data_IF_102859942225
#
_entry.id   IF_102859942225
#
_cell.length_a   1.000
_cell.length_b   1.000
_cell.length_c   1.000
_cell.angle_alpha   90.00
_cell.angle_beta   90.00
_cell.angle_gamma   90.00
#
_symmetry.space_group_name_H-M   'P 1'
#
loop_
_entity.id
_entity.type
_entity.pdbx_description
1 polymer ?
#
# COMPACT_ATOMS: atom_id res chain seq x y z
N UNK A 1 15.41 -19.21 -4.62
CA UNK A 1 14.88 -17.78 -3.56
C UNK A 1 13.43 -18.37 -4.06
N UNK A 2 12.38 -18.55 -3.09
CA UNK A 2 11.18 -18.48 -3.58
C UNK A 2 10.29 -17.68 -3.32
N UNK A 3 9.63 -16.87 -3.92
CA UNK A 3 8.49 -16.31 -3.55
C UNK A 3 7.36 -16.17 -3.80
N UNK A 4 6.24 -15.70 -2.78
CA UNK A 4 4.91 -15.78 -2.68
C UNK A 4 4.61 -14.91 -2.97
N UNK A 5 3.49 -14.54 -3.97
CA UNK A 5 2.40 -13.85 -4.90
C UNK A 5 1.69 -13.65 -4.06
N UNK A 6 0.65 -13.05 -3.62
CA UNK A 6 -0.72 -12.57 -2.59
C UNK A 6 -1.01 -11.76 -3.62
N UNK A 7 -2.19 -12.50 -4.07
CA UNK A 7 -3.36 -11.71 -4.91
C UNK A 7 -4.68 -11.72 -4.07
N UNK A 8 -4.88 -10.63 -3.08
CA UNK A 8 -6.36 -10.56 -2.80
C UNK A 8 -8.00 -10.06 -3.58
N UNK A 9 -8.39 -10.62 -3.09
CA UNK A 9 -9.87 -10.26 -4.39
C UNK A 9 -11.23 -10.05 -2.68
N UNK A 10 -11.82 -8.96 -3.32
CA UNK A 10 -13.38 -8.86 -2.92
C UNK A 10 -13.89 -8.51 -4.17
N UNK A 11 -15.35 -9.62 -4.92
CA UNK A 11 -16.11 -8.37 -6.24
C UNK A 11 -15.28 -8.21 -6.86
N UNK A 12 -14.17 -9.24 -7.26
CA UNK A 12 -13.39 -8.48 -8.33
C UNK A 12 -13.41 -9.34 -9.82
N UNK A 13 -14.15 -9.97 -10.20
CA UNK A 13 -14.91 -10.56 -11.07
C UNK A 13 -14.58 -9.90 -12.55
N UNK A 14 -14.49 -8.87 -12.45
CA UNK A 14 -14.30 -7.53 -13.64
C UNK A 14 -13.10 -7.83 -14.17
N UNK A 15 -11.87 -7.75 -13.23
CA UNK A 15 -10.38 -7.38 -12.91
C UNK A 15 -9.28 -8.58 -12.60
N UNK A 16 -10.17 -9.20 -12.09
CA UNK A 16 -8.94 -10.18 -11.59
C UNK A 16 -8.48 -11.33 -12.27
N UNK A 17 -8.76 -11.53 -13.55
CA UNK A 17 -8.44 -12.22 -14.54
C UNK A 17 -7.25 -11.53 -15.26
N UNK A 18 -7.21 -10.28 -15.46
CA UNK A 18 -5.93 -9.75 -15.78
C UNK A 18 -4.81 -9.54 -15.37
N UNK A 19 -5.33 -9.42 -13.17
CA UNK A 19 -4.32 -9.52 -11.95
C UNK A 19 -3.48 -10.83 -12.56
N UNK A 20 -4.11 -12.29 -12.65
CA UNK A 20 -3.85 -13.45 -12.87
C UNK A 20 -2.91 -13.71 -14.24
N UNK A 21 -3.52 -13.04 -14.78
CA UNK A 21 -2.05 -12.87 -16.32
C UNK A 21 -0.75 -12.45 -16.10
N UNK A 22 -1.03 -11.46 -15.36
CA UNK A 22 -0.04 -10.30 -15.20
C UNK A 22 0.64 -11.53 -14.43
N UNK A 23 1.11 -12.10 -13.03
CA UNK A 23 1.29 -13.19 -12.51
C UNK A 23 1.83 -14.05 -12.82
N UNK A 24 1.37 -15.02 -14.17
CA UNK A 24 1.58 -16.00 -15.09
C UNK A 24 2.72 -15.05 -15.78
N UNK A 25 2.55 -14.16 -16.25
CA UNK A 25 4.09 -13.21 -17.44
C UNK A 25 4.90 -13.19 -16.81
N UNK A 26 5.04 -13.27 -15.34
CA UNK A 26 6.71 -12.90 -14.58
C UNK A 26 7.40 -13.68 -15.45
N UNK A 27 8.64 -13.31 -15.45
CA UNK A 27 9.80 -13.62 -15.98
C UNK A 27 10.62 -14.52 -14.97
N UNK A 28 10.43 -14.22 -13.92
CA UNK A 28 11.00 -15.24 -12.06
C UNK A 28 10.25 -16.06 -12.22
N UNK A 29 10.76 -17.36 -12.19
CA UNK A 29 9.94 -18.87 -11.92
C UNK A 29 9.64 -19.43 -11.09
N UNK A 30 10.78 -19.02 -9.77
CA UNK A 30 10.25 -19.68 -8.25
C UNK A 30 9.39 -18.58 -7.28
N UNK A 31 7.67 -18.96 -8.03
CA UNK A 31 6.64 -18.47 -7.47
C UNK A 31 5.70 -19.23 -6.56
N UNK A 32 5.28 -18.97 -5.55
CA UNK A 32 4.25 -19.31 -4.94
C UNK A 32 2.98 -18.56 -5.60
N UNK A 33 1.79 -19.27 -5.82
CA UNK A 33 0.58 -18.36 -5.74
C UNK A 33 -0.75 -18.46 -4.64
N UNK A 34 -0.70 -17.48 -3.39
CA UNK A 34 -1.77 -17.41 -3.21
C UNK A 34 -2.94 -16.77 -3.35
N UNK A 35 -3.69 -16.84 -3.95
CA UNK A 35 -5.50 -15.82 -4.03
C UNK A 35 -6.27 -16.04 -2.85
N UNK A 36 -6.56 -15.20 -2.36
CA UNK A 36 -7.21 -15.19 -1.00
C UNK A 36 -8.46 -14.00 -1.22
N UNK A 37 -9.45 -15.10 -1.14
CA UNK A 37 -11.01 -14.08 -1.45
C UNK A 37 -11.46 -13.90 -0.45
N UNK A 38 -11.81 -12.14 0.12
CA UNK A 38 -12.24 -11.65 1.33
C UNK A 38 -14.05 -12.02 1.54
N UNK A 39 -14.21 -13.55 1.00
CA UNK A 39 -15.67 -13.68 0.73
C UNK A 39 -16.58 -13.17 -0.06
N UNK A 40 -16.21 -13.06 -1.26
CA UNK A 40 -16.60 -12.16 -2.53
C UNK A 40 -18.13 -13.00 -2.50
N UNK A 41 -18.98 -12.27 -3.23
CA UNK A 41 -21.17 -12.38 -3.87
C UNK A 41 -20.78 -12.75 -5.08
N UNK A 42 -19.83 -12.19 -6.15
CA UNK A 42 -19.97 -12.65 -7.37
C UNK A 42 -18.88 -13.45 -7.90
N UNK A 43 -18.89 -13.40 -9.16
CA UNK A 43 -18.48 -14.90 -9.68
C UNK A 43 -16.43 -14.77 -9.24
N UNK A 44 -16.17 -14.13 -8.35
CA UNK A 44 -14.38 -13.89 -8.05
C UNK A 44 -13.97 -15.29 -8.15
N UNK A 45 -14.50 -15.85 -6.81
CA UNK A 45 -14.01 -17.11 -6.64
C UNK A 45 -14.53 -18.33 -7.36
N UNK A 46 -14.95 -18.49 -8.43
CA UNK A 46 -15.81 -19.65 -9.23
C UNK A 46 -14.19 -19.26 -10.33
N UNK A 47 -14.13 -17.89 -10.81
CA UNK A 47 -13.29 -17.17 -11.79
C UNK A 47 -11.58 -17.65 -11.35
N UNK A 48 -11.55 -17.59 -10.33
CA UNK A 48 -9.73 -17.99 -9.51
C UNK A 48 -9.37 -19.27 -9.26
N UNK A 49 -11.06 -19.95 -9.55
CA UNK A 49 -10.60 -21.57 -9.04
C UNK A 49 -10.49 -22.36 -10.09
N UNK A 50 -11.27 -21.75 -11.24
CA UNK A 50 -10.98 -22.22 -12.83
C UNK A 50 -9.59 -21.78 -13.46
N UNK A 51 -8.94 -20.32 -13.08
CA UNK A 51 -8.06 -20.59 -13.35
C UNK A 51 -6.97 -21.05 -13.00
N UNK A 52 -6.93 -20.94 -11.68
CA UNK A 52 -5.41 -22.03 -10.87
C UNK A 52 -5.52 -22.97 -10.91
N UNK A 53 -6.63 -23.96 -11.37
CA UNK A 53 -6.66 -25.26 -11.62
C UNK A 53 -6.12 -25.47 -13.39
N UNK A 54 -6.06 -24.30 -13.77
CA UNK A 54 -5.55 -24.57 -15.19
C UNK A 54 -4.23 -24.22 -15.74
N UNK A 55 -3.95 -23.63 -14.72
CA UNK A 55 -2.30 -23.04 -14.46
C UNK A 55 -1.00 -23.24 -13.35
N UNK A 56 -2.00 -23.74 -12.29
CA UNK A 56 -0.81 -24.50 -11.37
C UNK A 56 0.39 -25.01 -11.65
N UNK A 57 0.39 -25.59 -12.62
CA UNK A 57 1.66 -26.36 -13.05
C UNK A 57 3.02 -25.30 -13.50
N UNK A 58 2.53 -24.26 -13.60
CA UNK A 58 3.60 -23.30 -13.77
C UNK A 58 4.37 -22.28 -12.56
N UNK A 59 3.66 -22.52 -11.60
CA UNK A 59 3.79 -22.07 -10.30
C UNK A 59 4.91 -23.58 -9.61
N UNK A 60 5.14 -23.17 -7.96
CA UNK A 60 6.13 -24.31 -7.54
C UNK A 60 4.93 -24.73 -6.64
N UNK A 61 4.10 -23.68 -6.22
CA UNK A 61 2.35 -23.73 -5.86
C UNK A 61 1.46 -23.07 -6.20
N UNK A 62 0.25 -23.55 -6.36
CA UNK A 62 -0.72 -22.25 -6.53
C UNK A 62 -1.92 -22.83 -5.61
N UNK A 63 -2.65 -22.14 -4.78
CA UNK A 63 -4.00 -22.25 -4.34
C UNK A 63 -4.84 -21.11 -4.63
N UNK A 64 -6.39 -21.60 -4.05
CA UNK A 64 -7.52 -20.22 -4.03
C UNK A 64 -7.54 -20.43 -2.48
N UNK A 65 -7.95 -19.71 -1.60
CA UNK A 65 -8.49 -19.67 -0.12
C UNK A 65 -9.20 -19.08 -0.32
N UNK A 66 -10.14 -19.06 1.06
CA UNK A 66 -11.28 -17.51 1.01
C UNK A 66 -11.44 -17.78 2.70
N UNK A 67 -11.84 -16.34 2.90
CA UNK A 67 -11.53 -16.18 4.27
C UNK A 67 -13.20 -16.81 5.21
N UNK A 68 -13.35 -17.40 5.71
CA UNK A 68 -14.72 -17.01 6.76
C UNK A 68 -15.82 -16.02 6.57
N UNK A 69 -15.69 -14.68 6.43
CA UNK A 69 -15.91 -14.12 6.65
C UNK A 69 -15.23 -12.32 5.58
N UNK A 70 -16.64 -12.18 5.44
CA UNK A 70 -15.29 -10.20 5.19
C UNK A 70 -14.84 -9.63 6.35
N UNK A 71 -13.05 -9.77 6.17
CA UNK A 71 -12.60 -9.17 7.29
C UNK A 71 -11.72 -7.62 6.95
N UNK A 72 -11.85 -7.75 5.61
CA UNK A 72 -10.82 -6.47 4.88
C UNK A 72 -9.69 -6.66 4.22
N UNK A 73 -9.07 -5.75 4.23
CA UNK A 73 -7.96 -5.52 3.27
C UNK A 73 -6.75 -6.56 4.39
N UNK A 74 -6.26 -5.83 5.77
CA UNK A 74 -5.80 -6.54 6.36
C UNK A 74 -5.91 -8.00 6.90
N UNK A 75 -6.99 -8.24 6.80
CA UNK A 75 -7.25 -9.63 7.40
C UNK A 75 -7.35 -10.53 6.56
N UNK A 76 -7.84 -10.22 5.21
CA UNK A 76 -7.54 -11.20 3.99
C UNK A 76 -5.92 -11.33 3.81
N UNK A 77 -5.07 -10.35 3.66
CA UNK A 77 -3.39 -10.47 3.42
C UNK A 77 -3.05 -11.35 4.84
N UNK A 78 -3.39 -11.00 6.15
CA UNK A 78 -2.75 -12.00 7.26
C UNK A 78 -3.50 -13.39 7.05
N UNK A 79 -4.64 -13.32 6.54
CA UNK A 79 -5.06 -15.17 6.10
C UNK A 79 -4.14 -15.48 5.21
N UNK A 80 -3.95 -14.96 3.84
CA UNK A 80 -2.85 -15.42 2.94
C UNK A 80 -1.51 -15.94 3.57
N UNK A 81 -1.07 -14.78 4.22
CA UNK A 81 0.51 -14.69 4.85
C UNK A 81 0.17 -16.12 5.53
N UNK A 82 -0.53 -16.62 6.26
CA UNK A 82 -0.61 -18.27 7.02
C UNK A 82 -0.42 -19.22 5.80
N UNK A 83 -0.63 -18.90 4.55
CA UNK A 83 -0.32 -19.39 3.86
C UNK A 83 0.85 -20.08 2.79
N UNK A 84 1.50 -19.02 3.13
CA UNK A 84 2.63 -18.69 2.42
C UNK A 84 3.94 -19.60 2.99
N UNK A 85 4.73 -20.33 1.92
CA UNK A 85 5.72 -20.96 2.16
C UNK A 85 7.63 -19.86 1.59
N UNK A 86 7.57 -18.97 0.72
CA UNK A 86 8.57 -18.10 0.44
C UNK A 86 9.05 -17.15 1.30
N UNK A 87 10.29 -16.68 0.62
CA UNK A 87 11.37 -16.21 1.88
C UNK A 87 10.78 -14.63 1.44
N UNK A 88 10.20 -14.19 0.28
CA UNK A 88 9.72 -13.06 0.02
C UNK A 88 7.82 -13.02 -0.13
N UNK A 89 7.57 -12.10 0.09
CA UNK A 89 6.21 -11.56 -0.22
C UNK A 89 6.02 -10.73 -1.21
N UNK A 90 5.69 -11.09 -2.32
CA UNK A 90 4.37 -9.49 -3.32
C UNK A 90 3.35 -9.70 -3.13
N UNK A 91 2.86 -9.01 -2.75
CA UNK A 91 1.10 -8.88 -2.66
C UNK A 91 0.36 -7.65 -3.76
N UNK A 92 -0.74 -8.57 -3.72
CA UNK A 92 -1.05 -7.47 -5.17
C UNK A 92 -2.74 -7.71 -4.61
N UNK A 93 -3.90 -6.30 -5.24
CA UNK A 93 -5.06 -6.48 -5.07
C UNK A 93 -5.85 -7.15 -6.32
N UNK A 94 -6.72 -7.67 -6.97
CA UNK A 94 -7.20 -8.76 -7.50
C UNK A 94 -7.38 -7.62 -8.99
N UNK A 95 -7.69 -6.30 -8.83
CA UNK A 95 -7.81 -5.10 -9.92
C UNK A 95 -6.42 -4.63 -10.44
N UNK A 96 -5.33 -4.75 -9.77
CA UNK A 96 -3.93 -4.49 -10.18
C UNK A 96 -3.35 -5.31 -11.53
N UNK A 97 -2.21 -4.38 -11.67
CA UNK A 97 -1.27 -5.30 -12.73
C UNK A 97 -0.08 -5.07 -12.04
N UNK A 98 0.87 -6.78 -12.20
CA UNK A 98 2.07 -6.45 -12.19
C UNK A 98 2.86 -6.49 -14.03
N UNK A 99 3.97 -5.84 -13.61
CA UNK A 99 4.71 -5.82 -15.10
C UNK A 99 5.43 -7.29 -15.27
N UNK A 100 5.76 -7.62 -15.99
CA UNK A 100 6.23 -8.93 -16.77
C UNK A 100 7.34 -9.32 -16.17
N UNK A 101 8.58 -8.31 -15.69
CA UNK A 101 9.53 -7.92 -14.67
C UNK A 101 9.67 -8.03 -13.74
N UNK A 102 8.46 -7.61 -12.58
CA UNK A 102 8.51 -7.00 -11.49
C UNK A 102 9.23 -7.96 -10.42
N UNK A 103 8.78 -9.14 -10.18
CA UNK A 103 9.42 -10.05 -9.11
C UNK A 103 11.05 -10.15 -9.52
N UNK A 104 11.44 -10.59 -11.26
CA UNK A 104 12.89 -10.50 -10.86
C UNK A 104 13.45 -8.99 -10.22
N UNK A 105 13.05 -8.33 -10.98
CA UNK A 105 13.46 -6.60 -10.64
C UNK A 105 13.86 -6.33 -8.68
N UNK A 106 12.77 -6.59 -8.62
CA UNK A 106 12.89 -6.90 -7.17
C UNK A 106 13.59 -7.88 -6.37
N UNK A 107 14.08 -9.17 -7.11
CA UNK A 107 14.84 -9.87 -6.57
C UNK A 107 16.41 -9.56 -6.91
N UNK A 108 16.53 -8.85 -7.94
CA UNK A 108 17.74 -8.48 -8.80
C UNK A 108 18.24 -7.09 -7.85
N UNK A 109 17.81 -6.27 -6.92
CA UNK A 109 18.00 -5.51 -6.28
C UNK A 109 17.93 -5.66 -4.64
N UNK A 110 17.65 -6.99 -4.25
CA UNK A 110 17.99 -7.48 -2.43
C UNK A 110 19.28 -6.98 -2.12
N UNK A 111 19.61 -6.22 -1.06
CA UNK A 111 20.51 -5.62 -0.71
C UNK A 111 20.23 -6.31 1.21
N UNK A 112 22.07 -6.87 1.61
CA UNK A 112 22.26 -6.87 2.83
C UNK A 112 21.05 -5.93 3.95
N UNK A 113 20.28 -6.39 5.16
CA UNK A 113 19.69 -5.49 6.01
C UNK A 113 18.75 -4.62 5.45
N UNK A 114 18.30 -4.70 3.93
CA UNK A 114 16.61 -4.59 3.53
C UNK A 114 15.91 -5.37 3.34
N UNK A 115 14.88 -5.18 4.15
CA UNK A 115 13.97 -6.66 4.38
C UNK A 115 12.38 -5.44 3.68
N UNK A 116 11.88 -4.60 3.12
CA UNK A 116 11.30 -4.37 2.45
C UNK A 116 11.62 -3.23 1.19
N UNK A 117 10.82 -3.44 0.28
CA UNK A 117 11.56 -2.57 -1.12
C UNK A 117 9.87 -2.13 -1.40
N UNK A 118 10.08 -0.54 -2.42
CA UNK A 118 8.99 -0.17 -3.17
C UNK A 118 9.92 0.34 -4.70
N UNK A 119 8.60 0.53 -4.91
CA UNK A 119 8.86 1.03 -6.87
C UNK A 119 7.80 2.16 -7.40
N UNK A 120 7.89 2.49 -8.51
CA UNK A 120 7.36 3.43 -9.18
C UNK A 120 5.74 2.45 -9.70
N UNK A 121 5.09 3.26 -9.28
CA UNK A 121 3.59 2.78 -9.52
C UNK A 121 3.51 3.56 -11.27
N UNK A 122 2.56 2.82 -12.03
CA UNK A 122 1.59 3.17 -12.97
C UNK A 122 0.46 3.57 -12.52
N UNK A 123 -0.47 4.58 -12.64
CA UNK A 123 -1.66 5.22 -12.49
C UNK A 123 -2.25 5.34 -13.89
N UNK A 124 -3.42 3.65 -13.79
CA UNK A 124 -3.87 3.43 -15.17
C UNK A 124 -5.52 3.98 -15.06
N UNK A 125 -5.52 5.12 -15.16
CA UNK A 125 -7.35 5.29 -15.33
C UNK A 125 -7.66 5.00 -16.33
N UNK A 126 -8.89 4.02 -15.71
CA UNK A 126 -9.51 2.99 -16.44
C UNK A 126 -10.36 3.07 -17.54
N UNK A 127 -11.28 4.25 -17.32
CA UNK A 127 -12.44 5.10 -18.23
C UNK A 127 -11.92 5.56 -19.42
N UNK A 128 -10.26 6.13 -19.39
CA UNK A 128 -9.60 6.69 -20.66
C UNK A 128 -8.22 6.21 -20.69
N UNK A 129 -7.91 5.25 -20.12
CA UNK A 129 -6.35 4.66 -20.90
C UNK A 129 -5.13 4.79 -20.48
N UNK A 130 -5.49 6.26 -19.91
CA UNK A 130 -4.46 7.14 -19.81
C UNK A 130 -3.61 6.63 -18.25
N UNK A 131 -2.38 6.57 -18.84
CA UNK A 131 -1.04 6.51 -17.98
C UNK A 131 -0.49 7.75 -17.19
N UNK A 132 -0.04 7.58 -15.59
CA UNK A 132 0.77 8.28 -15.02
C UNK A 132 1.75 7.66 -14.42
N UNK A 133 3.08 8.09 -14.35
CA UNK A 133 3.75 7.22 -13.69
C UNK A 133 4.02 8.11 -11.93
N UNK A 134 4.24 7.49 -10.96
CA UNK A 134 4.58 8.23 -9.61
C UNK A 134 5.04 7.48 -8.61
N UNK A 135 6.49 8.30 -8.37
CA UNK A 135 7.71 8.01 -7.20
C UNK A 135 6.98 7.93 -6.37
N UNK A 136 7.55 7.45 -5.52
CA UNK A 136 7.16 7.17 -3.75
C UNK A 136 7.47 8.58 -3.21
N UNK A 137 7.30 9.33 -2.16
CA UNK A 137 8.16 10.34 -1.83
C UNK A 137 9.20 9.88 -0.65
N UNK A 138 9.39 8.54 -0.64
CA UNK A 138 10.10 8.50 0.48
C UNK A 138 11.64 8.67 0.29
N UNK A 139 12.29 9.35 1.04
CA UNK A 139 13.74 9.42 0.28
C UNK A 139 14.48 8.25 0.24
N UNK A 140 15.17 7.80 -0.57
CA UNK A 140 16.49 6.59 -0.64
C UNK A 140 17.76 7.51 0.52
N UNK A 141 17.63 7.26 1.31
CA UNK A 141 18.04 7.60 2.83
C UNK A 141 17.93 6.89 4.16
N UNK A 142 18.59 6.93 5.25
CA UNK A 142 18.29 6.35 6.43
C UNK A 142 17.03 6.05 6.95
N UNK A 143 16.95 5.05 7.48
CA UNK A 143 15.69 4.76 8.05
C UNK A 143 14.66 5.78 8.66
N UNK A 144 15.67 6.99 9.85
CA UNK A 144 15.36 7.87 10.63
C UNK A 144 14.79 9.35 9.49
N UNK A 145 15.12 9.22 8.21
CA UNK A 145 14.75 10.78 7.33
C UNK A 145 13.37 9.57 6.70
N UNK A 146 13.55 7.75 6.20
CA UNK A 146 12.31 7.72 5.63
C UNK A 146 11.31 8.07 7.06
N UNK A 147 11.65 7.15 7.94
CA UNK A 147 10.34 7.47 9.15
C UNK A 147 9.45 9.03 9.32
N UNK A 148 10.54 9.85 9.49
CA UNK A 148 10.17 11.41 9.09
C UNK A 148 9.66 11.76 8.03
N UNK A 149 9.59 11.78 6.77
CA UNK A 149 8.94 11.96 5.88
C UNK A 149 7.49 11.03 6.02
N UNK A 150 7.50 9.81 6.44
CA UNK A 150 6.16 9.11 6.15
C UNK A 150 4.81 9.57 7.11
N UNK A 151 5.73 10.07 8.62
CA UNK A 151 5.22 11.13 9.63
C UNK A 151 4.90 12.43 9.32
N UNK A 152 5.45 13.02 8.34
CA UNK A 152 5.27 14.55 7.98
C UNK A 152 4.19 14.52 6.31
N UNK A 153 4.17 12.82 5.80
CA UNK A 153 3.21 13.11 4.51
C UNK A 153 2.43 12.30 4.39
N UNK A 154 0.85 11.90 4.72
CA UNK A 154 0.54 11.03 4.18
C UNK A 154 0.97 9.87 3.60
N UNK A 155 0.67 9.68 2.57
CA UNK A 155 0.97 8.88 1.45
C UNK A 155 2.15 9.08 0.75
N UNK A 156 3.08 7.97 1.40
CA UNK A 156 4.25 7.92 0.64
C UNK A 156 5.04 6.79 0.16
N UNK A 157 4.11 5.63 0.34
CA UNK A 157 3.60 4.53 -0.08
C UNK A 157 2.69 3.72 -0.69
N UNK A 158 2.73 2.77 -1.94
CA UNK A 158 1.81 2.34 -2.33
C UNK A 158 1.80 0.88 -2.09
N UNK A 159 0.21 -0.08 -1.45
CA UNK A 159 0.19 -0.85 -1.24
C UNK A 159 0.68 -2.22 -2.38
N UNK A 160 0.38 -2.18 -3.59
CA UNK A 160 0.43 -3.03 -4.28
C UNK A 160 2.62 -2.97 -4.88
N UNK A 161 2.79 -1.92 -4.98
CA UNK A 161 4.50 -1.78 -4.52
C UNK A 161 5.47 -2.87 -3.81
N UNK A 162 5.09 -2.74 -2.65
CA UNK A 162 5.64 -3.06 -1.71
C UNK A 162 6.22 -4.67 -2.21
N UNK A 163 7.35 -5.42 -1.73
CA UNK A 163 8.09 -6.06 -2.12
C UNK A 163 9.05 -6.36 -0.53
N UNK A 164 8.41 -7.55 -0.14
CA UNK A 164 8.33 -7.67 1.57
C UNK A 164 9.06 -8.97 2.09
N UNK A 165 10.44 -9.28 2.75
CA UNK A 165 10.68 -10.40 3.47
C UNK A 165 10.04 -10.76 4.43
N UNK A 166 9.53 -12.32 4.45
CA UNK A 166 8.41 -13.21 5.00
C UNK A 166 8.90 -12.79 6.66
N UNK A 167 9.98 -12.98 7.17
CA UNK A 167 10.11 -13.40 8.37
C UNK A 167 9.87 -12.36 9.14
N UNK A 168 10.68 -11.30 8.44
CA UNK A 168 10.26 -9.89 8.82
C UNK A 168 9.10 -9.42 8.85
N UNK A 169 8.40 -9.41 8.25
CA UNK A 169 6.77 -9.40 8.06
C UNK A 169 5.78 -9.87 8.78
N UNK A 170 6.19 -11.27 9.24
CA UNK A 170 5.63 -12.26 10.54
C UNK A 170 5.70 -11.79 11.73
N UNK A 171 6.99 -11.04 12.05
CA UNK A 171 7.98 -10.63 13.36
C UNK A 171 7.20 -9.57 13.84
N UNK A 172 7.24 -8.53 12.75
CA UNK A 172 6.68 -7.02 12.54
C UNK A 172 4.82 -7.44 13.60
N UNK A 173 4.15 -8.56 13.43
CA UNK A 173 2.98 -8.79 13.47
C UNK A 173 2.03 -8.94 12.54
N UNK A 174 2.23 -8.54 11.13
CA UNK A 174 1.53 -9.24 9.48
C UNK A 174 0.76 -7.74 9.72
N UNK A 175 -0.46 -7.69 9.23
CA UNK A 175 -1.02 -6.78 8.64
C UNK A 175 -1.66 -6.28 10.01
N UNK A 176 -1.76 -4.84 9.75
CA UNK A 176 -2.73 -4.49 11.15
C UNK A 176 -3.86 -4.18 11.05
N UNK A 177 -4.81 -5.21 11.60
CA UNK A 177 -6.30 -5.40 11.33
C UNK A 177 -7.27 -4.31 12.13
N UNK A 178 -6.43 -3.66 13.08
CA UNK A 178 -6.93 -1.93 13.27
C UNK A 178 -7.04 -1.20 12.56
N UNK A 179 -6.72 -1.13 11.42
CA UNK A 179 -6.91 -0.28 10.31
C UNK A 179 -6.83 -1.50 9.40
N UNK A 180 -8.65 -2.21 9.43
CA UNK A 180 -9.11 -2.99 8.06
C UNK A 180 -8.43 -2.66 6.90
N UNK A 181 -8.49 -1.38 6.07
CA UNK A 181 -8.49 -0.81 5.03
C UNK A 181 -7.12 -0.42 4.55
N UNK A 182 -6.17 -0.04 5.59
CA UNK A 182 -4.77 0.10 5.14
C UNK A 182 -3.59 -0.73 5.66
N UNK A 183 -3.06 -1.68 4.70
CA UNK A 183 -2.02 -2.20 4.84
C UNK A 183 -0.60 -1.77 4.76
N UNK A 184 -0.36 -0.73 3.98
CA UNK A 184 0.76 -0.62 3.15
C UNK A 184 1.26 0.52 4.41
N UNK A 185 0.96 1.55 4.67
CA UNK A 185 1.30 2.59 5.48
C UNK A 185 1.91 2.40 6.94
N UNK A 186 1.15 1.44 7.81
CA UNK A 186 1.16 1.20 8.45
C UNK A 186 2.70 -0.03 8.87
N UNK A 187 2.89 -0.83 7.96
CA UNK A 187 3.94 -1.58 8.00
C UNK A 187 5.26 -0.85 7.71
N UNK A 188 4.99 0.31 6.56
CA UNK A 188 6.39 1.23 6.25
C UNK A 188 6.57 1.95 7.49
N UNK A 189 5.68 2.35 8.50
CA UNK A 189 5.82 3.09 9.29
C UNK A 189 6.56 2.67 10.47
N UNK A 190 5.97 1.25 11.18
CA UNK A 190 6.90 0.30 12.10
C UNK A 190 8.22 0.02 11.51
N UNK A 191 8.61 -0.34 10.19
CA UNK A 191 10.01 -0.71 9.75
C UNK A 191 10.44 0.63 9.67
N UNK A 192 10.26 1.86 9.39
CA UNK A 192 11.55 2.66 9.40
C UNK A 192 11.61 2.84 10.84
N UNK A 193 10.59 3.26 11.75
CA UNK A 193 10.74 3.21 13.31
C UNK A 193 11.34 2.75 13.68
N UNK A 194 11.46 1.29 13.76
CA UNK A 194 12.50 0.32 14.06
C UNK A 194 13.67 0.43 13.44
N UNK A 195 14.08 1.37 13.05
CA UNK A 195 15.41 1.28 12.50
C UNK A 195 15.73 0.81 11.10
N UNK A 196 14.89 -0.01 10.53
CA UNK A 196 15.18 -0.12 9.08
C UNK A 196 14.57 0.76 8.02
N UNK A 197 15.85 0.65 7.25
CA UNK A 197 15.53 1.44 5.87
C UNK A 197 14.53 0.34 5.35
N UNK A 198 13.61 1.16 4.22
CA UNK A 198 13.12 0.65 2.68
C UNK A 198 14.00 1.11 1.53
N UNK A 199 13.99 -0.14 1.15
CA UNK A 199 14.58 0.08 -0.65
C UNK A 199 14.03 0.71 -1.53
N UNK A 200 14.45 1.49 -2.50
CA UNK A 200 13.40 1.89 -3.51
C UNK A 200 14.46 1.32 -5.11
N UNK A 201 13.62 0.56 -5.68
CA UNK A 201 13.80 0.19 -6.65
C UNK A 201 12.81 1.08 -7.85
N UNK A 202 13.79 1.93 -8.56
CA UNK A 202 13.61 3.03 -9.09
C UNK A 202 12.93 2.79 -10.74
N UNK A 203 11.71 1.97 -10.43
CA UNK A 203 11.72 1.30 -12.24
C UNK A 203 9.67 0.85 -11.69
N UNK A 204 9.12 1.38 -12.89
CA UNK A 204 7.75 1.36 -13.10
C UNK A 204 7.32 0.07 -13.14
N UNK A 205 7.18 -0.96 -11.89
CA UNK A 205 6.85 -2.33 -11.98
C UNK A 205 5.54 -2.67 -11.58
N UNK A 206 4.42 -1.80 -11.35
CA UNK A 206 3.19 -2.23 -10.51
C UNK A 206 2.29 -0.78 -11.41
N UNK A 207 1.21 -1.61 -12.24
CA UNK A 207 0.13 -0.40 -12.43
C UNK A 207 -0.79 -0.88 -11.69
N UNK A 208 -1.08 0.38 -11.31
CA UNK A 208 -2.34 0.41 -9.92
C UNK A 208 -3.69 0.82 -10.88
N UNK A 209 -4.32 0.34 -10.73
CA UNK A 209 -5.71 0.93 -11.65
C UNK A 209 -6.62 1.44 -10.52
N UNK A 210 -7.37 2.71 -11.30
CA UNK A 210 -7.89 3.52 -10.98
C UNK A 210 -9.08 3.63 -11.74
N UNK A 211 -10.80 3.54 -10.70
CA UNK A 211 -11.55 3.62 -11.45
C UNK A 211 -12.55 4.21 -10.39
N UNK A 212 -14.13 5.02 -10.89
CA UNK A 212 -15.18 5.57 -9.71
C UNK A 212 -15.29 4.96 -8.81
N UNK A 213 -15.29 3.36 -8.66
CA UNK A 213 -15.56 2.75 -7.35
C UNK A 213 -14.49 2.18 -6.76
N UNK A 214 -13.47 2.58 -7.01
CA UNK A 214 -12.13 1.86 -6.37
C UNK A 214 -12.25 2.34 -5.11
N UNK A 215 -11.90 1.30 -4.04
CA UNK A 215 -11.98 1.62 -2.00
C UNK A 215 -11.46 2.81 -1.67
N UNK A 216 -10.08 3.17 -2.77
CA UNK A 216 -9.56 4.23 -1.98
C UNK A 216 -10.20 5.81 -2.95
N UNK A 217 -10.95 5.57 -2.97
CA UNK A 217 -11.60 7.16 -4.12
C UNK A 217 -12.74 6.99 -3.08
N UNK A 218 -13.84 6.16 -3.08
CA UNK A 218 -15.30 6.02 -2.90
C UNK A 218 -15.45 5.56 -1.52
N UNK A 219 -14.51 4.72 -0.50
CA UNK A 219 -15.14 4.00 0.83
C UNK A 219 -14.79 5.03 2.19
N UNK A 220 -15.74 5.35 2.74
CA UNK A 220 -15.86 6.50 3.97
C UNK A 220 -14.89 5.45 4.77
N UNK A 221 -15.06 4.20 4.64
CA UNK A 221 -14.16 3.24 5.89
C UNK A 221 -12.76 3.32 5.74
N UNK A 222 -12.21 3.51 4.24
CA UNK A 222 -10.81 3.63 4.29
C UNK A 222 -10.65 4.76 4.55
N UNK A 223 -10.92 6.22 4.30
CA UNK A 223 -10.46 8.01 5.01
C UNK A 223 -10.72 7.58 6.41
N UNK A 224 -11.57 6.49 7.56
CA UNK A 224 -11.32 6.89 8.47
C UNK A 224 -10.47 5.88 9.07
N UNK A 225 -9.97 4.64 8.45
CA UNK A 225 -8.88 3.85 9.04
C UNK A 225 -7.50 4.39 8.32
N UNK A 226 -7.37 5.29 7.64
CA UNK A 226 -5.95 5.91 7.40
C UNK A 226 -5.93 7.09 8.11
N UNK A 227 -7.45 8.12 8.42
CA UNK A 227 -7.05 9.04 9.67
C UNK A 227 -6.49 8.56 11.23
N UNK A 228 -6.78 6.96 11.39
CA UNK A 228 -7.20 6.48 12.89
C UNK A 228 -5.19 5.97 12.71
N UNK A 229 -5.06 5.58 11.70
CA UNK A 229 -3.30 5.06 11.71
C UNK A 229 -2.56 6.18 12.10
N UNK A 230 -2.39 7.54 10.97
CA UNK A 230 -1.93 8.36 10.96
C UNK A 230 -2.25 9.01 12.47
N UNK A 231 -3.45 8.80 12.77
CA UNK A 231 -3.03 10.02 14.08
C UNK A 231 -2.69 9.00 15.12
N UNK A 232 -2.91 7.94 15.12
CA UNK A 232 -1.65 6.59 16.57
C UNK A 232 -0.35 6.71 16.75
N UNK A 233 -0.05 6.84 14.91
CA UNK A 233 1.52 6.93 14.39
C UNK A 233 2.06 8.12 14.84
N UNK A 234 1.37 9.52 14.54
CA UNK A 234 1.75 10.63 14.99
C UNK A 234 2.44 10.94 16.21
N UNK A 235 1.39 10.67 16.90
CA UNK A 235 1.72 10.54 18.35
C UNK A 235 2.30 9.86 19.24
N UNK A 236 2.73 8.67 18.74
CA UNK A 236 3.23 7.89 19.09
C UNK A 236 4.91 8.19 19.04
N UNK A 237 5.49 8.64 17.55
CA UNK A 237 6.53 8.79 17.27
C UNK A 237 6.78 10.05 16.53
N UNK A 238 5.77 11.62 16.76
CA UNK A 238 6.32 12.44 16.57
C UNK A 238 7.47 13.00 17.41
N UNK A 239 7.46 13.17 18.76
CA UNK A 239 8.43 13.45 19.46
C UNK A 239 10.05 13.07 18.84
N UNK A 240 10.14 11.93 18.21
CA UNK A 240 11.55 11.31 18.53
C UNK A 240 12.22 11.60 16.81
N UNK A 241 10.98 12.12 15.96
CA UNK A 241 11.60 12.44 14.82
C UNK A 241 11.51 14.45 14.57
N UNK A 242 11.02 15.04 15.85
CA UNK A 242 11.48 16.76 15.99
C UNK A 242 10.26 17.08 15.25
N UNK A 243 9.37 16.32 15.36
CA UNK A 243 7.98 17.36 14.72
C UNK A 243 6.79 18.02 15.43
N UNK A 244 7.09 18.67 16.61
CA UNK A 244 5.99 19.09 17.60
C UNK A 244 5.10 19.80 16.89
N UNK A 245 4.70 20.28 15.97
CA UNK A 245 4.03 20.67 15.94
C UNK A 245 3.08 20.29 14.76
N UNK A 246 3.44 18.81 14.19
CA UNK A 246 2.19 18.21 13.72
C UNK A 246 1.79 17.32 14.45
N UNK A 247 2.07 17.26 16.18
CA UNK A 247 1.90 16.31 17.13
C UNK A 247 -0.01 17.53 17.08
N UNK A 248 0.22 18.78 17.61
CA UNK A 248 -0.87 19.68 17.51
C UNK A 248 -1.43 19.87 16.81
N UNK A 249 -1.56 19.98 15.73
CA UNK A 249 -2.22 20.15 14.27
C UNK A 249 -3.22 18.05 14.52
N UNK A 250 -2.13 17.55 14.70
CA UNK A 250 -2.83 16.01 14.32
C UNK A 250 -4.01 15.95 15.84
N UNK A 251 -3.64 16.31 16.73
CA UNK A 251 -4.40 15.89 17.38
C UNK A 251 -5.52 16.73 17.67
N UNK A 252 -5.58 18.24 17.62
CA UNK A 252 -6.44 19.40 17.37
C UNK A 252 -7.17 18.66 16.27
N UNK A 253 -7.06 17.69 14.91
CA UNK A 253 -7.67 17.74 13.67
C UNK A 253 -8.58 16.13 14.27
N UNK A 254 -8.00 15.27 15.17
CA UNK A 254 -8.84 14.59 15.52
C UNK A 254 -9.73 14.81 16.61
N UNK A 255 -9.63 15.56 17.36
CA UNK A 255 -10.45 16.23 18.11
C UNK A 255 -12.36 16.38 17.62
N UNK A 256 -11.28 17.80 16.57
CA UNK A 256 -12.42 18.51 16.10
C UNK A 256 -13.42 17.59 14.84
N UNK A 257 -12.92 16.59 14.43
CA UNK A 257 -13.55 15.68 13.80
C UNK A 257 -14.53 14.68 14.69
N UNK A 258 -14.18 14.39 15.44
CA UNK A 258 -15.28 13.94 16.63
C UNK A 258 -15.81 14.20 17.98
N UNK A 259 -15.93 15.22 17.84
CA UNK A 259 -16.82 15.96 18.41
C UNK A 259 -17.64 17.09 17.54
N UNK A 260 -17.25 17.59 16.19
CA UNK A 260 -17.98 18.72 15.52
C UNK A 260 -19.21 17.88 14.39
N UNK A 261 -19.90 18.30 14.90
CA UNK A 261 -21.51 17.60 14.12
C UNK A 261 -21.33 18.80 12.75
N UNK A 262 -20.45 19.45 12.56
CA UNK A 262 -20.85 20.43 11.85
C UNK A 262 -20.32 20.72 10.73
N UNK A 263 -19.92 19.89 9.29
CA UNK A 263 -18.63 20.35 9.10
C UNK A 263 -18.25 21.74 8.34
N UNK A 264 -19.01 22.21 8.78
CA UNK A 264 -18.67 24.29 7.91
C UNK A 264 -17.68 24.81 9.09
N UNK A 265 -18.00 24.17 10.24
CA UNK A 265 -16.75 24.49 11.69
C UNK A 265 -15.28 24.05 11.37
N UNK A 266 -15.38 22.68 11.16
CA UNK A 266 -14.10 21.83 10.38
C UNK A 266 -13.34 22.23 9.46
N UNK A 267 -14.08 23.26 7.94
CA UNK A 267 -13.41 23.56 7.31
C UNK A 267 -12.74 24.81 7.57
N UNK A 268 -13.60 25.85 8.25
CA UNK A 268 -13.34 27.15 9.05
C UNK A 268 -11.85 26.98 9.68
N UNK A 269 -11.69 25.97 10.78
CA UNK A 269 -10.58 25.59 11.88
C UNK A 269 -9.34 25.15 11.00
N UNK A 270 -9.97 24.57 10.10
CA UNK A 270 -8.79 23.70 9.06
C UNK A 270 -7.78 24.72 7.91
N UNK A 271 -9.01 25.81 7.63
CA UNK A 271 -8.26 27.13 7.26
C UNK A 271 -7.44 27.98 8.16
N UNK A 272 -8.17 27.93 9.15
CA UNK A 272 -6.92 29.22 10.36
C UNK A 272 -5.68 28.02 10.56
N UNK A 273 -5.68 26.93 10.51
CA UNK A 273 -4.11 26.15 11.32
C UNK A 273 -3.57 25.92 10.03
N UNK A 274 -4.40 25.86 9.05
CA UNK A 274 -3.37 26.16 7.81
C UNK A 274 -2.51 27.83 7.61
N UNK A 275 -3.57 28.97 8.24
CA UNK A 275 -2.46 30.03 8.06
C UNK A 275 -1.66 30.05 8.90
N UNK A 276 -1.56 29.41 10.47
CA UNK A 276 -0.46 29.05 11.61
C UNK A 276 0.67 28.53 11.17
N UNK A 277 0.47 27.82 10.19
CA UNK A 277 1.32 26.90 9.56
C UNK A 277 1.73 27.56 8.42
N UNK A 278 1.59 28.59 8.29
CA UNK A 278 1.85 29.14 6.60
C UNK A 278 3.06 30.64 7.69
N UNK A 279 2.70 31.03 8.89
CA UNK A 279 3.88 31.85 9.23
C UNK A 279 5.23 31.08 9.67
N UNK A 280 5.13 30.27 10.06
CA UNK A 280 6.07 29.14 10.38
C UNK A 280 7.47 28.55 9.02
N UNK A 281 6.04 29.05 7.89
CA UNK A 281 7.17 27.74 7.05
C UNK A 281 7.25 28.99 5.80
N UNK A 282 8.54 29.60 5.31
CA UNK A 282 8.56 29.78 3.98
C UNK A 282 9.32 28.50 3.30
N UNK A 283 8.57 27.39 3.33
CA UNK A 283 9.25 26.24 2.63
C UNK A 283 8.02 25.65 2.19
N UNK A 284 7.64 25.60 1.07
CA UNK A 284 6.98 25.42 -0.04
C UNK A 284 5.74 24.33 0.57
N UNK A 285 4.74 25.19 0.47
CA UNK A 285 3.22 24.54 1.20
C UNK A 285 2.90 23.48 0.18
N UNK A 286 3.23 22.21 -0.32
CA UNK A 286 2.46 21.43 -1.15
C UNK A 286 0.65 21.56 -0.59
N UNK A 287 0.20 22.05 -1.76
CA UNK A 287 -1.20 22.07 -1.23
C UNK A 287 -2.08 21.04 -0.31
N UNK A 288 -2.72 20.74 0.11
CA UNK A 288 -3.66 19.30 0.22
C UNK A 288 -4.66 19.17 -0.95
N UNK A 289 -3.75 19.21 -1.95
CA UNK A 289 -4.22 18.52 -3.29
C UNK A 289 -3.46 17.43 -3.22
N UNK A 290 -4.25 16.19 -2.71
CA UNK A 290 -4.30 14.75 -3.12
C UNK A 290 -3.46 14.35 -3.71
N UNK A 291 -2.47 15.02 -4.68
CA UNK A 291 -1.12 13.92 -4.41
C UNK A 291 -0.16 13.34 -3.88
N UNK A 292 -0.46 12.22 -3.31
CA UNK A 292 0.67 11.28 -2.36
C UNK A 292 1.58 10.78 -3.31
N UNK A 293 1.85 10.66 -4.21
CA UNK A 293 2.89 10.65 -5.05
C UNK A 293 3.35 11.86 -5.88
N UNK A 294 4.69 11.66 -6.21
CA UNK A 294 5.73 12.44 -7.34
C UNK A 294 5.02 12.09 -8.49
N UNK A 295 4.52 12.99 -9.55
CA UNK A 295 4.69 12.25 -10.88
C UNK A 295 5.98 12.38 -11.32
N UNK A 296 6.20 11.35 -12.38
CA UNK A 296 7.31 11.28 -12.52
C UNK A 296 7.05 11.61 -14.11
N UNK A 297 8.00 12.65 -15.05
CA UNK A 297 8.15 12.87 -16.07
C UNK A 297 8.60 11.77 -16.67
N UNK A 298 8.41 11.28 -18.26
CA UNK A 298 9.03 10.66 -19.24
C UNK A 298 10.16 10.70 -19.49
N UNK A 299 10.64 11.98 -19.26
CA UNK A 299 12.24 12.59 -19.18
C UNK A 299 12.98 12.23 -18.31
N UNK A 300 12.36 11.26 -17.33
CA UNK A 300 13.34 11.45 -16.27
C UNK A 300 13.56 9.69 -15.70
N UNK A 301 12.70 9.13 -17.52
CA UNK A 301 13.36 7.27 -16.71
C UNK A 301 14.12 7.05 -18.18
#
# INVERSE_FOLDING_TARGET
>A
MLVSVIVITYNSAQYVMQTLESVKRQTYKEIELIVSDDCSSDDTISICNSWVNKNKTIFKDAKVVQTPSNGGICHNYNYALQQTKGEWIKYIAGDDILEDNCIERFVANIKPNIFLYTCITKHLQNETGKIALYSTRIPDDTAWKQARSMLKYLYCINGPTIFIERNHLVETGGFEEKYPMIEDWPIAIRYTTSGMRIGIVDEPLVQWRIYGNSISHSNHSFAISLREAWYDYTMRFCWQYFLPLHLYHHWLNHWLLKHSKDGAFIKLFGYVLRCVDFVNVKRKIIPFNNEPYRLVKQSEL
#
